data_IF_756077893455
#
_entry.id   IF_756077893455
#
_cell.length_a   1.000
_cell.length_b   1.000
_cell.length_c   1.000
_cell.angle_alpha   90.00
_cell.angle_beta   90.00
_cell.angle_gamma   90.00
#
_symmetry.space_group_name_H-M   'P 1'
#
loop_
_entity.id
_entity.type
_entity.pdbx_description
1 polymer ?
#
# COMPACT_ATOMS: atom_id res chain seq x y z
N UNK A 1 19.94 3.34 5.19
CA UNK A 1 20.14 2.38 4.19
C UNK A 1 20.98 3.09 2.63
N UNK A 2 21.84 2.17 2.03
CA UNK A 2 22.69 2.71 0.69
C UNK A 2 22.06 2.07 -0.20
N UNK A 3 22.11 2.93 -1.98
CA UNK A 3 21.39 2.35 -2.50
C UNK A 3 21.00 0.99 -3.05
N UNK A 4 22.38 1.04 -2.81
CA UNK A 4 23.08 -0.64 -3.17
C UNK A 4 22.56 -1.96 -2.20
N UNK A 5 22.29 -1.56 -0.90
CA UNK A 5 21.67 -2.61 0.01
C UNK A 5 20.54 -2.61 -0.14
N UNK A 6 19.52 -1.80 -0.49
CA UNK A 6 17.97 -1.27 -0.81
C UNK A 6 18.02 -2.27 -1.90
N UNK A 7 18.99 -1.93 -3.27
CA UNK A 7 18.39 -3.01 -3.79
C UNK A 7 18.76 -4.46 -4.18
N UNK A 8 19.64 -4.69 -3.47
CA UNK A 8 19.73 -6.21 -2.81
C UNK A 8 18.55 -6.73 -2.35
N UNK A 9 18.04 -5.83 -0.82
CA UNK A 9 16.95 -6.36 -0.28
C UNK A 9 15.53 -6.26 -0.93
N UNK A 10 15.20 -5.39 -1.89
CA UNK A 10 14.40 -5.50 -3.01
C UNK A 10 14.43 -6.70 -3.74
N UNK A 11 15.81 -6.97 -4.11
CA UNK A 11 15.68 -8.01 -4.73
C UNK A 11 15.39 -9.67 -4.22
N UNK A 12 16.09 -9.72 -2.87
CA UNK A 12 15.56 -10.60 -2.14
C UNK A 12 14.21 -10.63 -1.60
N UNK A 13 13.28 -9.90 -1.75
CA UNK A 13 12.00 -9.40 -1.40
C UNK A 13 10.97 -10.38 -2.70
N UNK A 14 11.60 -9.69 -3.93
CA UNK A 14 11.16 -10.29 -5.05
C UNK A 14 10.93 -11.73 -5.23
N UNK A 15 12.20 -12.60 -4.50
CA UNK A 15 12.56 -14.05 -4.80
C UNK A 15 11.61 -14.65 -3.65
N UNK A 16 11.30 -14.27 -2.53
CA UNK A 16 10.68 -14.66 -1.61
C UNK A 16 9.13 -14.58 -1.45
N UNK A 17 8.87 -13.61 -2.35
CA UNK A 17 7.53 -13.20 -2.29
C UNK A 17 6.49 -13.56 -3.93
N UNK A 18 7.53 -14.30 -5.05
CA UNK A 18 7.47 -14.10 -6.29
C UNK A 18 6.59 -15.48 -5.97
N UNK A 19 4.95 -15.54 -6.95
CA UNK A 19 4.09 -16.51 -6.62
C UNK A 19 3.53 -16.82 -5.36
N UNK A 20 3.93 -16.41 -4.63
CA UNK A 20 3.19 -15.98 -2.88
C UNK A 20 1.79 -15.36 -3.17
N UNK A 21 1.08 -15.26 -2.25
CA UNK A 21 -0.02 -14.12 -2.61
C UNK A 21 -1.32 -14.86 -1.41
N UNK A 22 -1.65 -15.74 -0.53
CA UNK A 22 -2.70 -16.03 0.51
C UNK A 22 -3.33 -14.51 1.30
N UNK A 23 -4.24 -14.16 0.53
CA UNK A 23 -4.68 -12.62 1.55
C UNK A 23 -4.75 -12.41 2.46
N UNK A 24 -5.84 -13.45 3.27
CA UNK A 24 -5.50 -13.97 4.88
C UNK A 24 -4.40 -13.94 5.58
N UNK A 25 -4.01 -14.93 5.13
CA UNK A 25 -2.40 -15.59 5.93
C UNK A 25 -0.84 -14.79 5.76
N UNK A 26 -0.92 -14.15 4.77
CA UNK A 26 0.19 -13.25 4.46
C UNK A 26 0.28 -12.42 4.36
N UNK A 27 -0.61 -11.67 4.05
CA UNK A 27 -0.98 -9.90 3.86
C UNK A 27 -0.01 -8.91 4.89
N UNK A 28 -0.14 -9.35 6.24
CA UNK A 28 0.49 -8.23 6.70
C UNK A 28 1.96 -8.83 6.66
N UNK A 29 2.54 -10.30 6.29
CA UNK A 29 3.88 -10.34 6.57
C UNK A 29 4.32 -10.09 5.59
N UNK A 30 3.40 -9.89 4.48
CA UNK A 30 3.84 -9.21 3.16
C UNK A 30 4.46 -7.42 3.38
N UNK A 31 3.54 -6.53 4.26
CA UNK A 31 4.02 -5.20 4.45
C UNK A 31 4.43 -5.07 5.58
N UNK A 32 5.08 -5.80 6.39
CA UNK A 32 6.09 -5.83 7.30
C UNK A 32 7.18 -6.18 6.92
N UNK A 33 7.32 -7.00 6.16
CA UNK A 33 8.90 -7.12 5.74
C UNK A 33 9.03 -6.40 4.35
N UNK A 34 8.38 -5.64 3.62
CA UNK A 34 8.63 -5.19 2.47
C UNK A 34 8.79 -3.42 3.24
N UNK A 35 8.52 -2.79 4.16
CA UNK A 35 9.07 -2.22 5.49
C UNK A 35 10.70 -2.02 5.71
N UNK A 36 10.07 -3.58 6.94
CA UNK A 36 11.43 -4.02 7.47
C UNK A 36 12.39 -3.62 6.47
N UNK A 37 12.79 -5.02 5.68
CA UNK A 37 13.80 -5.29 4.86
C UNK A 37 13.80 -4.22 3.63
N UNK A 38 13.07 -3.84 2.85
CA UNK A 38 13.23 -2.89 1.66
C UNK A 38 13.45 -1.62 2.24
N UNK A 39 12.88 -1.39 2.84
CA UNK A 39 12.35 0.35 3.39
C UNK A 39 13.18 0.91 4.86
N UNK A 40 13.65 -0.20 5.25
CA UNK A 40 14.50 0.04 6.46
C UNK A 40 13.58 0.64 7.71
N UNK A 41 12.94 0.33 7.84
CA UNK A 41 11.82 0.43 8.64
C UNK A 41 12.12 -0.54 10.06
N UNK A 42 12.69 0.05 11.58
CA UNK A 42 13.45 -0.84 12.29
C UNK A 42 11.95 -1.59 12.93
N UNK A 43 11.06 -0.58 13.35
CA UNK A 43 9.82 -0.98 13.51
C UNK A 43 8.75 -1.02 13.23
N UNK A 44 8.25 -1.98 12.32
CA UNK A 44 7.28 -1.94 10.93
C UNK A 44 6.00 -2.05 11.68
N UNK A 45 5.82 -2.61 12.89
CA UNK A 45 4.68 -3.16 13.49
C UNK A 45 4.30 -2.16 14.29
N UNK A 46 5.01 -0.61 14.84
CA UNK A 46 4.58 0.15 14.74
C UNK A 46 4.41 1.57 14.03
N UNK A 47 4.53 1.40 12.82
CA UNK A 47 4.97 2.18 11.75
C UNK A 47 3.30 1.41 10.78
N UNK A 48 3.12 0.97 10.61
CA UNK A 48 1.72 0.49 10.21
C UNK A 48 0.71 -0.36 10.47
N UNK A 49 -0.57 0.18 10.54
CA UNK A 49 -1.51 -0.37 11.12
C UNK A 49 -2.87 -0.94 10.35
N UNK A 50 -3.23 -2.46 10.78
CA UNK A 50 -4.11 -3.37 9.99
C UNK A 50 -5.37 -3.47 10.68
N UNK A 51 -6.67 -3.51 9.66
CA UNK A 51 -7.43 -4.18 9.77
C UNK A 51 -8.27 -3.35 10.76
N UNK A 52 -8.23 -1.64 10.21
CA UNK A 52 -8.86 -0.55 11.07
C UNK A 52 -9.96 -0.92 10.48
N UNK A 53 -11.27 -0.32 11.49
CA UNK A 53 -13.20 -0.60 11.49
C UNK A 53 -13.35 0.71 10.98
N UNK A 54 -14.03 0.86 9.87
CA UNK A 54 -15.20 2.02 10.02
C UNK A 54 -16.51 1.91 10.11
N UNK A 55 -17.43 2.47 11.13
CA UNK A 55 -18.75 2.19 11.31
C UNK A 55 -19.53 3.09 10.26
N UNK A 56 -19.86 2.70 9.00
CA UNK A 56 -21.07 2.97 8.11
C UNK A 56 -22.19 2.35 8.36
N UNK A 57 -23.29 2.77 7.27
CA UNK A 57 -24.69 1.94 7.78
C UNK A 57 -24.17 0.20 7.97
N UNK A 58 -23.39 -0.56 7.57
CA UNK A 58 -22.42 -1.55 7.58
C UNK A 58 -21.36 -1.10 8.02
N UNK A 59 -20.39 -2.64 8.59
CA UNK A 59 -19.04 -2.65 8.70
C UNK A 59 -18.33 -2.67 7.45
N UNK A 60 -17.39 -1.48 7.87
CA UNK A 60 -16.52 -1.59 6.65
C UNK A 60 -15.07 -1.97 7.32
N UNK A 61 -14.06 -2.31 6.82
CA UNK A 61 -12.69 -2.80 7.15
C UNK A 61 -11.71 -2.20 6.22
N UNK A 62 -10.66 -1.32 6.38
CA UNK A 62 -9.51 -1.26 5.57
C UNK A 62 -8.43 -2.33 5.80
N UNK A 63 -7.39 -2.67 4.72
CA UNK A 63 -6.14 -3.66 5.16
C UNK A 63 -5.30 -2.78 5.74
N UNK A 64 -5.13 -1.71 5.83
CA UNK A 64 -3.69 -1.18 6.39
C UNK A 64 -3.58 0.29 6.10
N UNK A 65 -3.19 0.87 7.22
CA UNK A 65 -2.67 2.01 7.31
C UNK A 65 -1.29 2.72 7.43
N UNK A 66 -0.59 3.36 6.81
CA UNK A 66 0.54 4.22 7.58
C UNK A 66 0.45 5.76 7.50
N UNK A 67 0.07 5.79 8.69
CA UNK A 67 -0.52 7.58 9.50
C UNK A 67 0.47 9.05 9.03
N UNK A 68 1.36 7.95 9.25
CA UNK A 68 3.03 8.82 9.30
C UNK A 68 3.17 9.81 8.08
N UNK A 69 2.45 8.44 7.04
CA UNK A 69 3.14 8.93 5.75
C UNK A 69 1.57 9.53 4.77
N UNK A 70 0.64 9.24 5.32
CA UNK A 70 -1.05 9.49 4.67
C UNK A 70 -1.41 8.54 3.87
N UNK A 71 -0.40 7.22 4.12
CA UNK A 71 -0.81 5.82 3.21
C UNK A 71 -2.35 4.96 3.45
N UNK A 72 -2.97 4.77 2.41
CA UNK A 72 -4.30 3.96 2.95
C UNK A 72 -3.74 2.47 1.92
N UNK A 73 -4.31 1.35 2.35
CA UNK A 73 -3.87 0.22 1.54
C UNK A 73 -5.18 -0.48 1.48
N UNK A 74 -5.28 -1.10 0.45
CA UNK A 74 -6.90 -1.89 0.07
C UNK A 74 -5.91 -3.17 -0.47
N UNK A 75 -5.70 -4.69 0.17
CA UNK A 75 -4.62 -5.67 -0.34
C UNK A 75 -5.99 -6.73 -0.65
N UNK A 76 -5.50 -7.38 -1.64
CA UNK A 76 -5.94 -8.53 -2.51
C UNK A 76 -4.93 -9.69 -2.89
N UNK A 77 -5.88 -11.19 -2.81
CA UNK A 77 -5.19 -12.50 -2.85
C UNK A 77 -4.24 -11.75 -4.54
N UNK A 78 -3.52 -13.58 -4.69
CA UNK A 78 -2.38 -13.08 -5.77
C UNK A 78 -3.92 -14.05 -7.09
N UNK A 79 -3.44 -12.92 -8.16
CA UNK A 79 -4.48 -12.94 -9.33
C UNK A 79 -5.94 -12.42 -9.54
N UNK A 80 -6.30 -11.77 -8.38
CA UNK A 80 -7.20 -10.98 -7.87
C UNK A 80 -6.63 -9.67 -9.24
N UNK A 81 -7.73 -9.33 -10.17
CA UNK A 81 -7.65 -8.17 -10.98
C UNK A 81 -7.82 -6.52 -10.05
N UNK A 82 -6.75 -6.20 -9.62
CA UNK A 82 -7.07 -4.85 -8.93
C UNK A 82 -8.22 -3.74 -9.73
N UNK A 83 -8.41 -4.15 -11.13
CA UNK A 83 -8.92 -2.87 -12.40
C UNK A 83 -10.65 -3.40 -11.77
N UNK A 84 -10.95 -4.76 -11.36
CA UNK A 84 -12.44 -5.25 -11.66
C UNK A 84 -13.51 -5.44 -10.73
N UNK A 85 -14.21 -5.00 -11.06
CA UNK A 85 -15.55 -4.72 -9.40
C UNK A 85 -15.73 -6.11 -8.79
N UNK A 86 -15.76 -5.88 -7.71
CA UNK A 86 -15.98 -7.54 -6.55
C UNK A 86 -17.50 -7.02 -5.93
N UNK A 87 -18.20 -7.94 -6.25
CA UNK A 87 -19.50 -7.72 -5.34
C UNK A 87 -19.12 -7.66 -3.54
N UNK A 88 -19.75 -6.55 -3.45
CA UNK A 88 -19.48 -5.95 -1.86
C UNK A 88 -20.95 -7.14 -1.38
N UNK A 89 -21.04 -6.37 0.18
CA UNK A 89 -22.31 -7.67 0.87
C UNK A 89 -23.32 -7.15 0.82
N UNK A 90 -23.30 -5.40 0.55
CA UNK A 90 -24.39 -4.73 0.33
C UNK A 90 -25.18 -5.11 -1.24
N UNK A 91 -24.51 -5.91 -2.03
CA UNK A 91 -24.73 -6.31 -3.26
C UNK A 91 -23.91 -5.09 -4.78
N UNK A 92 -23.67 -4.09 -3.61
CA UNK A 92 -22.82 -3.32 -4.69
C UNK A 92 -21.93 -3.63 -5.20
N UNK A 93 -21.23 -3.41 -6.24
CA UNK A 93 -19.62 -3.66 -7.36
C UNK A 93 -18.71 -2.51 -7.06
N UNK A 94 -17.85 -2.74 -6.64
CA UNK A 94 -16.28 -2.13 -6.38
C UNK A 94 -15.40 -2.70 -6.62
N UNK A 95 -14.43 -1.93 -7.17
CA UNK A 95 -12.67 -2.22 -7.40
C UNK A 95 -12.65 -1.72 -5.73
N UNK A 96 -11.28 -2.69 -6.05
CA UNK A 96 -10.79 -2.45 -4.95
C UNK A 96 -10.29 -0.54 -4.76
N UNK A 97 -10.10 0.41 -5.47
CA UNK A 97 -9.82 1.54 -5.55
C UNK A 97 -10.96 2.71 -4.89
N UNK A 98 -12.30 2.20 -5.62
CA UNK A 98 -13.42 2.22 -4.85
C UNK A 98 -13.92 1.63 -3.89
N UNK A 99 -13.21 0.40 -3.14
CA UNK A 99 -13.81 -0.02 -1.69
C UNK A 99 -13.02 1.36 -0.90
N UNK A 100 -12.23 1.38 -1.24
CA UNK A 100 -10.68 2.06 -0.61
C UNK A 100 -11.77 3.57 -0.59
N UNK A 101 -12.02 4.62 -1.39
CA UNK A 101 -13.12 5.93 -1.34
C UNK A 101 -13.88 5.48 -0.61
N UNK A 102 -14.79 4.29 -0.34
CA UNK A 102 -15.63 4.17 -0.13
C UNK A 102 -15.68 4.60 1.43
N UNK A 103 -14.78 3.45 1.85
CA UNK A 103 -14.16 4.22 3.52
C UNK A 103 -13.91 5.17 3.65
N UNK A 104 -13.05 6.22 2.84
CA UNK A 104 -12.17 7.48 3.39
C UNK A 104 -13.64 8.22 3.23
N UNK A 105 -14.39 8.29 2.66
CA UNK A 105 -15.75 8.95 2.51
C UNK A 105 -16.36 9.28 4.28
N UNK A 106 -15.57 7.94 5.15
CA UNK A 106 -16.54 8.12 6.44
C UNK A 106 -15.48 8.52 7.46
N UNK A 107 -14.32 8.83 7.05
CA UNK A 107 -13.31 9.19 7.95
C UNK A 107 -13.40 10.77 7.69
N UNK A 108 -13.03 11.63 9.24
CA UNK A 108 -12.94 12.54 9.23
C UNK A 108 -11.19 13.58 7.96
N UNK A 109 -11.64 14.36 7.58
CA UNK A 109 -10.72 15.10 6.47
C UNK A 109 -9.49 15.07 6.90
N UNK A 110 -9.23 15.40 7.93
CA UNK A 110 -7.69 15.09 8.90
C UNK A 110 -6.57 13.68 8.79
N UNK A 111 -8.42 13.00 8.25
CA UNK A 111 -7.53 11.31 7.97
C UNK A 111 -7.75 10.72 6.64
N UNK A 112 -7.98 11.61 6.05
CA UNK A 112 -7.62 11.20 4.76
C UNK A 112 -6.52 11.01 4.48
N UNK A 113 -5.88 10.07 3.36
CA UNK A 113 -4.93 10.16 2.93
C UNK A 113 -4.57 10.96 1.85
N UNK A 114 -3.33 10.72 2.07
CA UNK A 114 -2.56 11.05 0.43
C UNK A 114 -2.29 10.28 -0.57
N UNK A 115 -2.24 8.98 -0.14
CA UNK A 115 -1.75 7.75 -1.08
C UNK A 115 -2.54 6.41 -0.83
N UNK A 116 -3.46 6.29 -2.10
CA UNK A 116 -4.19 5.01 -2.06
C UNK A 116 -3.29 3.66 -2.52
N UNK A 117 -2.88 2.73 -1.98
CA UNK A 117 -2.10 1.53 -2.68
C UNK A 117 -3.02 0.41 -2.57
N UNK A 118 -3.49 -0.21 -3.84
CA UNK A 118 -4.29 -1.24 -4.12
C UNK A 118 -3.46 -2.48 -4.23
N UNK A 119 -2.89 -3.58 -4.19
CA UNK A 119 -1.91 -4.50 -4.19
C UNK A 119 -2.50 -6.05 -4.42
N UNK A 120 -2.55 -6.82 -4.99
CA UNK A 120 -2.37 -8.09 -4.98
C UNK A 120 -1.01 -8.95 -4.81
N UNK A 121 0.18 -8.50 -4.33
CA UNK A 121 1.20 -9.12 -3.77
C UNK A 121 2.24 -9.35 -4.94
N UNK A 122 1.69 -9.31 -6.58
CA UNK A 122 2.38 -9.16 -7.72
C UNK A 122 2.21 -7.64 -8.26
N UNK A 123 1.25 -6.87 -8.13
CA UNK A 123 1.23 -5.42 -8.61
C UNK A 123 0.43 -4.55 -7.60
N UNK A 124 0.97 -3.56 -7.66
CA UNK A 124 0.71 -2.06 -6.84
C UNK A 124 0.24 -1.19 -7.71
N UNK A 125 -0.60 -0.56 -7.37
CA UNK A 125 -1.42 0.43 -8.09
C UNK A 125 -1.39 1.77 -7.43
N UNK A 126 -0.82 2.63 -7.58
CA UNK A 126 -0.19 3.73 -6.59
C UNK A 126 -1.56 4.88 -6.82
N UNK A 127 -2.86 5.42 -6.19
CA UNK A 127 -3.41 6.63 -6.76
C UNK A 127 -2.79 7.76 -5.86
N UNK A 128 -2.86 8.78 -6.47
CA UNK A 128 -2.41 9.84 -6.06
C UNK A 128 -3.68 11.06 -5.53
N UNK A 129 -3.96 10.60 -4.45
CA UNK A 129 -5.52 11.46 -3.90
C UNK A 129 -5.20 13.20 -4.54
N UNK A 130 -4.14 13.53 -4.02
CA UNK A 130 -4.14 15.36 -5.01
C UNK A 130 -4.51 15.10 -6.32
N UNK A 131 -4.15 14.14 -6.81
CA UNK A 131 -5.04 14.07 -8.54
C UNK A 131 -6.02 13.57 -8.64
N UNK A 132 -7.59 13.39 -8.30
CA UNK A 132 -8.50 12.73 -8.58
C UNK A 132 -8.88 12.72 -9.92
N UNK A 133 -8.97 11.38 -10.12
CA UNK A 133 -9.21 10.93 -11.80
C UNK A 133 -8.10 10.93 -12.43
N UNK A 134 -6.55 11.08 -11.98
CA UNK A 134 -5.90 10.40 -12.40
C UNK A 134 -5.59 8.81 -12.36
N UNK A 135 -5.06 8.47 -13.29
CA UNK A 135 -5.08 6.84 -13.43
C UNK A 135 -4.00 6.63 -12.83
N UNK A 136 -3.80 5.67 -12.10
CA UNK A 136 -3.10 4.87 -11.32
C UNK A 136 -1.34 4.87 -12.10
N UNK A 137 -0.56 4.93 -10.64
CA UNK A 137 1.19 3.88 -11.32
C UNK A 137 1.00 2.36 -10.84
N UNK A 138 1.27 2.09 -12.12
CA UNK A 138 1.46 0.63 -12.05
C UNK A 138 2.89 0.24 -12.18
N UNK A 139 2.90 -1.02 -10.43
CA UNK A 139 4.19 -1.00 -10.10
C UNK A 139 4.14 -2.25 -10.02
N UNK A 140 5.13 -3.30 -10.92
CA UNK A 140 5.09 -4.70 -10.84
C UNK A 140 6.15 -5.22 -9.66
N UNK A 141 5.86 -5.82 -9.14
CA UNK A 141 6.91 -6.73 -7.57
C UNK A 141 7.69 -7.10 -8.61
N UNK A 142 7.97 -7.89 -9.89
CA UNK A 142 8.87 -8.50 -10.24
C UNK A 142 9.94 -7.67 -10.79
N UNK A 143 9.35 -6.13 -10.56
CA UNK A 143 10.71 -4.85 -11.26
C UNK A 143 10.98 -4.30 -9.91
N UNK A 144 10.46 -4.83 -9.04
CA UNK A 144 10.83 -4.30 -7.64
C UNK A 144 12.32 -3.41 -7.40
N UNK A 145 13.38 -4.49 -7.92
CA UNK A 145 14.87 -4.74 -7.54
C UNK A 145 15.35 -3.47 -8.20
N UNK A 146 14.73 -3.14 -9.49
CA UNK A 146 15.29 -1.57 -9.86
C UNK A 146 14.37 -0.23 -9.92
N UNK A 147 13.21 -0.74 -9.46
CA UNK A 147 11.89 0.28 -9.08
C UNK A 147 11.66 0.70 -7.71
N UNK A 148 12.45 0.22 -6.91
CA UNK A 148 12.02 0.27 -5.39
C UNK A 148 12.13 1.37 -4.71
N UNK A 149 12.63 2.57 -5.71
CA UNK A 149 12.53 3.88 -5.13
C UNK A 149 10.53 4.66 -5.70
N UNK A 150 10.14 3.69 -6.75
CA UNK A 150 8.54 3.98 -6.85
C UNK A 150 7.78 3.80 -5.31
N UNK A 151 8.12 3.50 -4.62
CA UNK A 151 7.13 2.79 -3.22
C UNK A 151 8.22 3.68 -1.91
N UNK A 152 9.05 4.63 -2.25
CA UNK A 152 10.04 5.27 -0.84
C UNK A 152 8.48 6.10 -0.21
N UNK A 153 7.40 6.88 -0.82
CA UNK A 153 6.49 7.41 -0.65
C UNK A 153 5.48 6.57 0.76
N UNK A 154 6.13 5.15 0.41
CA UNK A 154 5.58 4.82 2.10
C UNK A 154 6.12 4.88 2.88
N UNK A 155 7.49 5.26 3.06
CA UNK A 155 8.25 5.58 4.28
C UNK A 155 8.38 7.29 4.54
N UNK A 156 9.03 7.74 3.50
CA UNK A 156 8.90 9.21 3.09
C UNK A 156 8.10 10.13 2.93
N UNK A 157 7.80 11.12 4.29
CA UNK A 157 7.31 12.25 3.78
C UNK A 157 7.83 13.17 2.82
N UNK A 158 7.07 14.27 2.07
CA UNK A 158 7.94 14.97 0.56
C UNK A 158 9.15 15.84 1.58
N UNK A 159 8.57 16.12 2.80
CA UNK A 159 9.56 17.14 3.54
C UNK A 159 10.84 16.58 3.35
N UNK A 160 10.88 14.98 4.10
CA UNK A 160 12.49 14.20 4.79
C UNK A 160 13.26 14.40 3.37
N UNK A 161 12.76 14.50 1.89
CA UNK A 161 13.86 13.94 1.22
C UNK A 161 14.16 15.79 0.73
N UNK A 162 13.48 16.71 1.35
CA UNK A 162 14.13 18.37 1.24
C UNK A 162 15.13 18.11 2.02
N UNK A 163 15.03 17.91 3.04
CA UNK A 163 15.65 17.87 4.14
C UNK A 163 17.31 17.61 3.89
N UNK A 164 17.31 16.24 3.02
CA UNK A 164 18.45 15.44 3.30
C UNK A 164 19.34 16.45 1.98
N UNK A 165 18.29 17.03 0.96
CA UNK A 165 18.74 17.62 -0.13
C UNK A 165 19.94 18.87 0.48
N UNK A 166 19.15 19.89 1.45
CA UNK A 166 20.17 21.00 2.05
C UNK A 166 20.78 20.62 3.08
N UNK A 167 21.46 19.22 3.31
CA UNK A 167 22.25 18.57 4.18
C UNK A 167 24.01 18.55 3.32
#
# INVERSE_FOLDING_TARGET
MSNTKQQEAAKRFVEYWKGKGYEKGESQAFWLSLLRDVYGVEHPEQFISFEEQVHLDHTSFIDGTIPSTKVLIEQKGLGKDLKKPIRQSDGSLLNPFQQAKRYITELPVSQHPRWVVTCNFSTFYVYDMERPGGEPEEILLENLEKEYYRLQFLVDSGNEHLKREME
#
